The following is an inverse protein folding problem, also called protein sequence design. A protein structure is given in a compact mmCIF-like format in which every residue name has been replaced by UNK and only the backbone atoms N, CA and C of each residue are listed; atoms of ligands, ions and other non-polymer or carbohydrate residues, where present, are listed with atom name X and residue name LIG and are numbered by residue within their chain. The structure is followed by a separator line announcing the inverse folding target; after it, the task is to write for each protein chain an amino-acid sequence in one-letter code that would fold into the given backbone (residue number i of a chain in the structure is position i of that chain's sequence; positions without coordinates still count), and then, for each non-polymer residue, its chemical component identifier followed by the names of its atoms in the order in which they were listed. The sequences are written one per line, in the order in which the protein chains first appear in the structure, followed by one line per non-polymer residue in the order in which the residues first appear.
data_IF_964534728775
#
_entry.id   IF_964534728775
#
_cell.length_a   1.000
_cell.length_b   1.000
_cell.length_c   1.000
_cell.angle_alpha   90.00
_cell.angle_beta   90.00
_cell.angle_gamma   90.00
#
_symmetry.space_group_name_H-M   'P 1'
#
loop_
_entity.id
_entity.type
_entity.pdbx_description
1 polymer ?
#
# COMPACT_ATOMS: atom_id res chain seq x y z
N UNK A 1 -15.02 -5.53 29.88
CA UNK A 1 -14.29 -5.47 28.36
C UNK A 1 -13.34 -4.67 27.83
N UNK A 2 -12.25 -5.03 27.72
CA UNK A 2 -11.27 -3.78 27.43
C UNK A 2 -11.55 -3.63 25.59
N UNK A 3 -10.98 -2.34 25.60
CA UNK A 3 -11.56 -1.57 23.95
C UNK A 3 -10.16 -1.45 23.24
N UNK A 4 -9.99 -2.35 22.58
CA UNK A 4 -9.34 -2.14 21.29
C UNK A 4 -9.23 -1.31 19.99
N UNK A 5 -8.68 0.29 19.72
CA UNK A 5 -8.93 0.60 18.54
C UNK A 5 -8.12 0.30 17.58
N UNK A 6 -8.68 0.13 16.24
CA UNK A 6 -7.62 0.15 14.68
C UNK A 6 -7.39 1.36 14.31
N UNK A 7 -7.01 2.10 13.91
CA UNK A 7 -6.75 3.74 13.03
C UNK A 7 -6.14 3.35 11.56
N UNK A 8 -6.70 3.89 11.09
CA UNK A 8 -5.60 4.71 9.64
C UNK A 8 -6.26 5.82 9.06
N UNK A 9 -5.39 6.81 8.64
CA UNK A 9 -4.97 8.16 8.38
C UNK A 9 -5.11 7.67 6.65
N UNK A 10 -5.91 7.26 5.67
CA UNK A 10 -6.05 7.29 4.28
C UNK A 10 -5.73 8.65 3.85
N UNK A 11 -5.14 8.12 2.43
CA UNK A 11 -4.58 9.12 1.64
C UNK A 11 -6.02 10.15 1.04
N UNK A 12 -7.16 9.34 1.22
CA UNK A 12 -8.73 10.28 0.53
C UNK A 12 -9.63 9.66 1.28
N UNK A 13 -10.79 10.16 1.02
CA UNK A 13 -11.74 9.81 1.99
C UNK A 13 -12.40 8.48 1.27
N UNK A 14 -12.78 8.46 0.26
CA UNK A 14 -13.06 7.19 -0.64
C UNK A 14 -11.97 6.07 -0.62
N UNK A 15 -10.88 6.02 0.14
CA UNK A 15 -10.15 4.84 -0.15
C UNK A 15 -10.35 3.99 1.46
N UNK A 16 -10.00 2.42 1.45
CA UNK A 16 -10.73 1.88 2.54
C UNK A 16 -8.75 1.51 2.89
N UNK A 17 -8.44 1.02 4.26
CA UNK A 17 -7.01 0.31 4.85
C UNK A 17 -7.24 -0.87 4.53
N UNK A 18 -6.70 -1.56 4.06
CA UNK A 18 -6.61 -3.29 3.95
C UNK A 18 -5.98 -3.89 4.81
N UNK A 19 -4.53 -3.07 5.82
CA UNK A 19 -4.23 -3.82 6.32
C UNK A 19 -5.15 -4.00 7.91
N UNK A 20 -5.39 -2.54 8.12
CA UNK A 20 -6.12 -2.95 9.84
C UNK A 20 -7.33 -3.18 9.17
N UNK A 21 -7.74 -3.70 8.63
CA UNK A 21 -9.18 -4.46 8.06
C UNK A 21 -8.95 -6.20 9.00
N UNK A 22 -7.41 -6.58 8.21
CA UNK A 22 -6.80 -7.47 7.71
C UNK A 22 -6.64 -8.19 9.19
N UNK A 23 -5.84 -7.37 10.15
CA UNK A 23 -5.30 -7.36 11.65
C UNK A 23 -6.39 -7.78 12.34
N UNK A 24 -7.26 -6.89 12.68
CA UNK A 24 -8.69 -6.95 13.34
C UNK A 24 -9.13 -8.27 12.92
N UNK A 25 -9.12 -9.22 11.41
CA UNK A 25 -10.12 -9.79 11.13
C UNK A 25 -9.69 -11.09 11.77
N UNK A 26 -7.96 -10.77 11.56
CA UNK A 26 -7.70 -11.91 11.60
C UNK A 26 -7.25 -12.13 12.92
N UNK A 27 -6.87 -11.31 13.96
CA UNK A 27 -6.70 -11.06 15.28
C UNK A 27 -7.77 -11.85 16.45
N UNK A 28 -9.57 -11.52 15.73
CA UNK A 28 -10.99 -11.64 16.26
C UNK A 28 -11.17 -13.60 15.63
N UNK A 29 -10.34 -13.78 14.75
CA UNK A 29 -10.22 -15.08 14.51
C UNK A 29 -9.66 -15.98 15.51
N UNK A 30 -8.47 -15.38 16.12
CA UNK A 30 -7.13 -16.53 16.99
C UNK A 30 -8.24 -16.03 18.03
N UNK A 31 -8.62 -14.90 18.74
CA UNK A 31 -9.80 -14.56 19.32
C UNK A 31 -10.53 -15.86 20.24
N UNK A 32 -11.41 -16.38 18.94
CA UNK A 32 -12.49 -16.89 19.06
C UNK A 32 -11.91 -17.93 18.82
N UNK A 33 -11.25 -18.59 18.31
CA UNK A 33 -10.26 -19.79 18.52
C UNK A 33 -9.79 -20.33 20.00
N UNK A 34 -9.45 -19.30 20.74
CA UNK A 34 -9.01 -19.61 22.18
C UNK A 34 -10.30 -19.17 23.01
N UNK A 35 -11.36 -18.95 22.46
CA UNK A 35 -12.70 -18.80 23.59
C UNK A 35 -12.33 -17.33 24.19
N UNK A 36 -11.76 -16.15 23.60
CA UNK A 36 -11.91 -14.89 24.03
C UNK A 36 -12.27 -13.87 23.32
N UNK A 37 -12.90 -14.32 22.35
CA UNK A 37 -13.87 -13.10 21.90
C UNK A 37 -14.83 -12.32 22.67
N UNK A 38 -15.37 -12.78 24.14
CA UNK A 38 -15.89 -11.62 24.76
C UNK A 38 -15.54 -11.13 25.57
N UNK A 39 -13.88 -11.21 25.38
CA UNK A 39 -12.88 -10.48 26.44
C UNK A 39 -12.44 -8.71 25.80
N UNK A 40 -12.65 -8.83 24.15
CA UNK A 40 -12.24 -7.09 23.59
C UNK A 40 -13.53 -7.08 22.98
N UNK A 41 -13.51 -5.78 22.87
CA UNK A 41 -14.57 -5.07 21.78
C UNK A 41 -13.25 -4.77 20.90
N UNK A 42 -13.59 -4.92 19.35
CA UNK A 42 -12.65 -4.12 18.30
C UNK A 42 -13.40 -3.13 17.50
N UNK A 43 -12.93 -2.17 17.36
CA UNK A 43 -13.27 -1.27 16.59
C UNK A 43 -12.24 -0.39 15.48
N UNK A 44 -12.70 -0.35 14.04
CA UNK A 44 -11.76 0.48 13.36
C UNK A 44 -12.48 1.81 12.92
N UNK A 45 -11.76 3.03 12.52
CA UNK A 45 -11.43 3.97 12.44
C UNK A 45 -10.92 4.58 11.26
N UNK A 46 -11.34 4.48 10.00
CA UNK A 46 -10.80 5.38 8.87
C UNK A 46 -11.13 6.43 8.74
N UNK A 47 -10.04 7.39 8.85
CA UNK A 47 -9.75 8.62 8.71
C UNK A 47 -9.23 8.95 7.32
N UNK A 48 -8.90 10.42 6.72
CA UNK A 48 -8.37 10.84 5.86
C UNK A 48 -7.23 11.82 6.66
N UNK A 49 -6.26 11.60 5.67
CA UNK A 49 -5.01 13.12 6.32
C UNK A 49 -5.97 14.30 5.35
N UNK A 50 -7.00 14.31 5.07
CA UNK A 50 -7.40 15.99 4.74
C UNK A 50 -8.35 16.18 5.23
N UNK A 51 -8.60 15.59 6.63
CA UNK A 51 -9.47 16.26 8.03
C UNK A 51 -8.18 16.85 9.27
N UNK A 52 -8.51 17.62 9.36
CA UNK A 52 -7.60 18.33 10.77
C UNK A 52 -7.55 17.23 12.06
N UNK A 53 -6.31 17.58 12.34
CA UNK A 53 -5.65 16.28 13.74
C UNK A 53 -7.18 16.78 14.88
N UNK A 54 -7.58 17.53 15.27
CA UNK A 54 -9.04 18.14 15.75
C UNK A 54 -10.49 16.95 15.77
N UNK A 55 -10.09 17.16 14.69
CA UNK A 55 -11.50 15.83 13.73
C UNK A 55 -11.35 14.67 13.90
N UNK A 56 -9.99 13.80 13.94
CA UNK A 56 -9.35 13.19 13.90
C UNK A 56 -9.24 12.38 15.36
N UNK A 57 -8.85 13.24 16.51
CA UNK A 57 -8.43 13.20 17.71
C UNK A 57 -9.94 13.16 18.35
N UNK A 58 -10.99 13.89 18.43
CA UNK A 58 -12.38 13.26 18.75
C UNK A 58 -13.04 12.32 18.12
N UNK A 59 -12.78 12.03 16.68
CA UNK A 59 -13.26 10.73 16.46
C UNK A 59 -12.68 9.34 17.27
N UNK A 60 -11.70 9.39 17.28
CA UNK A 60 -10.65 8.48 18.59
C UNK A 60 -11.50 8.69 19.80
N UNK A 61 -11.75 9.84 20.16
CA UNK A 61 -11.97 9.58 21.61
C UNK A 61 -13.59 9.54 22.15
N UNK A 62 -14.67 9.52 20.88
CA UNK A 62 -15.42 9.19 20.77
C UNK A 62 -16.03 7.57 20.31
N UNK A 63 -14.95 7.26 20.15
CA UNK A 63 -15.05 6.01 19.74
C UNK A 63 -15.89 4.90 19.88
N UNK A 64 -15.74 4.44 21.37
CA UNK A 64 -16.50 3.85 22.05
C UNK A 64 -17.47 4.36 23.18
N UNK A 65 -18.08 5.44 22.54
CA UNK A 65 -18.97 5.96 23.66
C UNK A 65 -19.01 6.85 24.95
N UNK A 66 -17.89 7.34 25.02
CA UNK A 66 -17.28 8.58 25.63
C UNK A 66 -16.56 7.57 26.72
N UNK A 67 -16.14 6.17 26.58
CA UNK A 67 -14.81 5.44 26.79
C UNK A 67 -13.54 4.88 26.31
N UNK A 68 -12.32 5.37 26.55
CA UNK A 68 -11.19 5.15 26.59
C UNK A 68 -11.16 3.89 25.59
N UNK A 69 -10.10 3.88 24.67
CA UNK A 69 -9.80 2.55 24.33
C UNK A 69 -8.68 2.12 25.61
N UNK A 70 -8.51 0.82 25.73
CA UNK A 70 -7.21 0.44 26.31
C UNK A 70 -6.05 0.04 25.49
N UNK A 71 -6.38 0.37 24.32
CA UNK A 71 -5.51 -0.26 22.76
C UNK A 71 -5.89 0.74 21.78
N UNK A 72 -4.83 1.24 21.43
CA UNK A 72 -4.68 2.01 20.06
C UNK A 72 -3.83 1.68 19.15
N UNK A 73 -3.76 1.09 17.87
CA UNK A 73 -3.14 0.70 16.93
C UNK A 73 -2.84 1.48 15.78
N UNK A 74 -1.97 2.12 15.34
CA UNK A 74 -2.30 3.17 14.21
C UNK A 74 -1.61 2.21 12.55
N UNK A 75 -2.27 2.24 11.63
CA UNK A 75 -0.99 2.24 10.38
C UNK A 75 -0.18 3.07 9.89
N UNK A 76 0.93 2.91 9.78
CA UNK A 76 1.72 3.78 9.38
C UNK A 76 2.14 4.25 8.27
N UNK A 77 2.66 5.38 7.06
CA UNK A 77 2.65 5.22 6.05
C UNK A 77 3.25 6.81 5.12
N UNK A 78 4.41 6.52 4.57
CA UNK A 78 4.69 7.69 4.11
C UNK A 78 4.00 9.10 4.24
N UNK A 79 2.63 8.67 3.61
CA UNK A 79 1.56 9.97 3.29
C UNK A 79 1.12 10.43 4.66
N UNK A 80 0.93 9.88 5.74
CA UNK A 80 -0.13 10.00 6.89
C UNK A 80 1.08 10.09 8.39
N UNK A 81 1.92 9.47 8.22
CA UNK A 81 3.17 10.00 9.46
C UNK A 81 3.20 10.70 10.33
N UNK A 82 3.31 12.42 9.57
CA UNK A 82 3.10 13.45 10.44
C UNK A 82 2.23 13.87 11.24
N UNK A 83 1.08 13.21 10.55
CA UNK A 83 -0.29 13.75 11.18
C UNK A 83 -0.76 12.79 11.73
N UNK A 84 -0.39 11.41 11.92
CA UNK A 84 -0.42 10.49 12.53
C UNK A 84 0.38 10.36 14.22
N UNK A 85 1.50 10.92 14.04
CA UNK A 85 2.58 11.36 15.16
C UNK A 85 1.62 12.39 15.92
N UNK A 86 1.51 13.80 15.15
CA UNK A 86 0.48 14.72 15.80
C UNK A 86 -0.52 13.86 16.51
N UNK A 87 -1.38 13.40 15.78
CA UNK A 87 -3.02 12.96 16.50
C UNK A 87 -1.99 11.61 18.04
N UNK A 88 -1.29 10.85 17.79
CA UNK A 88 -1.01 10.27 18.78
C UNK A 88 -0.42 10.83 19.77
N UNK A 89 0.45 12.10 19.77
CA UNK A 89 0.58 12.67 20.53
C UNK A 89 0.15 13.38 21.94
N UNK A 90 -1.20 13.93 20.95
CA UNK A 90 -2.01 14.97 21.94
C UNK A 90 -3.26 13.76 22.19
N UNK A 91 -3.45 12.43 21.58
CA UNK A 91 -4.12 11.34 22.22
C UNK A 91 -3.49 10.89 23.37
N UNK A 92 -1.87 10.84 23.65
CA UNK A 92 -1.16 10.58 24.93
C UNK A 92 -1.45 11.27 25.93
N UNK A 93 -1.48 12.75 25.79
CA UNK A 93 -1.68 13.72 26.27
C UNK A 93 -2.99 13.68 27.60
N UNK A 94 -4.35 13.68 25.91
CA UNK A 94 -4.97 13.51 27.03
C UNK A 94 -5.57 12.16 27.54
N UNK A 95 -4.94 10.71 27.60
CA UNK A 95 -5.34 9.67 27.80
C UNK A 95 -4.20 8.93 28.12
N UNK A 96 -3.29 9.21 29.48
CA UNK A 96 -2.15 8.89 29.37
C UNK A 96 -1.46 7.72 29.69
N UNK A 97 -2.91 7.07 29.96
CA UNK A 97 -2.39 5.57 30.29
C UNK A 97 -2.93 4.52 29.22
N UNK A 98 -3.40 5.06 28.07
CA UNK A 98 -3.46 4.68 26.75
C UNK A 98 -2.06 3.83 26.50
N UNK A 99 -2.53 2.79 26.20
CA UNK A 99 -1.10 1.86 25.51
C UNK A 99 -1.58 2.50 23.43
N UNK A 100 -0.35 2.77 23.00
CA UNK A 100 -0.23 3.37 21.44
C UNK A 100 0.59 2.25 20.92
N UNK A 101 0.15 1.62 19.61
CA UNK A 101 1.25 0.81 19.10
C UNK A 101 1.37 1.30 17.58
N UNK A 102 2.53 1.51 17.26
CA UNK A 102 2.24 1.65 15.49
C UNK A 102 3.11 0.56 15.04
N UNK A 103 2.13 0.32 13.51
CA UNK A 103 2.80 -0.84 12.42
C UNK A 103 3.15 0.09 11.07
N UNK A 104 3.61 -0.68 10.34
CA UNK A 104 3.21 -0.24 8.62
C UNK A 104 4.84 -0.39 8.14
N UNK A 105 4.60 0.27 7.02
CA UNK A 105 6.38 0.04 6.15
C UNK A 105 7.10 1.59 6.79
N UNK A 106 6.62 2.53 7.14
CA UNK A 106 6.97 3.91 7.42
C UNK A 106 8.02 3.47 9.08
N UNK A 107 7.58 3.10 9.70
CA UNK A 107 8.11 3.02 11.28
C UNK A 107 8.66 1.53 11.54
N UNK A 108 8.56 0.80 10.26
CA UNK A 108 9.24 -0.75 10.45
C UNK A 108 10.63 -0.69 10.10
N UNK A 109 11.25 0.41 9.89
CA UNK A 109 12.34 0.35 9.74
C UNK A 109 13.62 1.36 9.93
N UNK A 110 12.70 2.31 10.10
CA UNK A 110 13.66 3.47 11.06
C UNK A 110 12.81 3.24 12.56
N UNK A 111 12.39 1.66 13.25
CA UNK A 111 11.73 2.07 14.56
C UNK A 111 12.53 3.25 15.98
N UNK A 112 14.28 3.07 16.01
CA UNK A 112 14.61 4.23 16.38
C UNK A 112 14.19 5.31 16.53
N UNK A 113 14.19 6.12 15.16
CA UNK A 113 14.24 7.37 14.77
C UNK A 113 12.81 7.90 14.85
N UNK A 114 11.64 7.07 15.04
CA UNK A 114 10.46 6.93 14.90
C UNK A 114 9.86 7.27 16.61
N UNK A 115 10.59 6.78 17.47
CA UNK A 115 11.01 6.71 19.03
C UNK A 115 11.32 8.30 19.60
N UNK A 116 12.36 8.61 18.66
CA UNK A 116 13.35 10.47 18.56
C UNK A 116 11.87 11.28 18.12
N UNK A 117 10.97 11.55 17.12
CA UNK A 117 10.04 11.87 16.59
C UNK A 117 8.96 12.04 17.17
N UNK A 118 8.59 10.94 17.81
CA UNK A 118 7.14 10.94 18.49
C UNK A 118 7.05 9.89 19.84
N UNK A 119 7.08 10.49 20.86
CA UNK A 119 6.73 10.61 21.77
C UNK A 119 5.75 9.17 22.65
N UNK A 120 4.61 9.69 21.52
CA UNK A 120 3.04 8.72 22.21
C UNK A 120 3.30 6.79 21.90
N UNK A 121 4.01 6.55 20.78
CA UNK A 121 4.01 4.65 20.33
C UNK A 121 4.87 4.36 22.11
N UNK A 122 4.13 3.08 22.49
CA UNK A 122 4.75 1.83 23.53
C UNK A 122 5.41 1.05 22.99
N UNK A 123 5.61 0.64 21.12
CA UNK A 123 5.96 -0.30 20.85
C UNK A 123 5.47 -0.01 19.50
N UNK A 124 6.37 -0.72 18.60
CA UNK A 124 6.39 -0.43 17.03
C UNK A 124 6.45 -1.91 16.56
N UNK A 125 5.23 -2.32 15.80
CA UNK A 125 5.24 -3.80 15.06
C UNK A 125 6.24 -3.60 13.59
N UNK A 126 6.73 -4.44 13.34
CA UNK A 126 7.86 -4.81 12.44
C UNK A 126 7.16 -6.00 11.38
N UNK A 127 7.19 -5.46 10.75
CA UNK A 127 6.95 -6.36 9.20
C UNK A 127 5.55 -6.58 9.15
N UNK A 128 5.21 -8.07 8.56
CA UNK A 128 3.69 -8.41 8.59
C UNK A 128 2.87 -8.04 10.77
N UNK A 129 1.83 -7.62 10.71
CA UNK A 129 1.37 -7.03 11.71
C UNK A 129 0.55 -8.64 12.41
N UNK A 130 -0.06 -9.45 11.07
CA UNK A 130 -1.30 -10.38 11.49
C UNK A 130 -0.69 -11.60 12.70
N UNK A 131 0.02 -11.76 12.86
CA UNK A 131 1.06 -12.63 14.34
C UNK A 131 0.78 -11.70 15.49
N UNK A 132 1.68 -11.08 14.96
CA UNK A 132 2.31 -10.17 16.38
C UNK A 132 0.72 -9.50 17.02
N UNK A 133 -0.19 -8.63 16.16
CA UNK A 133 -1.52 -8.40 16.77
C UNK A 133 -2.47 -9.10 17.15
N UNK A 134 -2.37 -10.60 16.93
CA UNK A 134 -3.15 -12.02 17.22
C UNK A 134 -2.51 -11.90 19.03
N UNK A 135 -1.17 -11.87 19.15
CA UNK A 135 -0.27 -12.30 20.25
C UNK A 135 -0.69 -11.05 21.17
N UNK A 136 -0.67 -9.95 20.60
CA UNK A 136 -1.05 -8.54 21.41
C UNK A 136 -2.60 -8.97 22.19
N UNK A 137 -3.64 -8.99 21.66
CA UNK A 137 -4.82 -9.12 21.75
C UNK A 137 -4.90 -10.30 22.67
N UNK A 138 -4.09 -11.22 22.48
CA UNK A 138 -4.41 -12.12 23.30
C UNK A 138 -4.22 -12.29 24.67
N UNK A 139 -2.77 -11.54 24.77
CA UNK A 139 -2.03 -11.22 26.32
C UNK A 139 -2.76 -9.83 26.79
N UNK A 140 -3.27 -8.91 25.87
CA UNK A 140 -4.56 -7.97 26.39
C UNK A 140 -5.68 -9.04 27.12
N UNK A 141 -6.31 -10.38 26.28
CA UNK A 141 -7.24 -10.56 26.96
C UNK A 141 -7.49 -11.60 28.36
N UNK A 142 -5.62 -12.07 28.41
CA UNK A 142 -6.13 -12.74 28.97
C UNK A 142 -5.09 -12.02 30.65
N UNK A 143 -4.90 -11.27 30.12
CA UNK A 143 -4.23 -10.36 31.55
C UNK A 143 -4.99 -9.24 32.61
N UNK A 144 -4.49 -9.51 33.76
CA UNK A 144 -5.84 -8.40 34.74
C UNK A 144 -5.10 -6.98 34.57
N UNK A 145 -5.44 -6.10 35.65
CA UNK A 145 -5.05 -4.55 35.01
C UNK A 145 -3.72 -4.76 36.02
N UNK A 146 -3.16 -4.16 35.06
CA UNK A 146 -1.40 -3.80 35.06
C UNK A 146 -0.32 -4.41 34.80
N UNK A 147 -0.70 -5.96 34.20
CA UNK A 147 0.45 -6.55 33.88
C UNK A 147 1.16 -6.57 32.06
N UNK A 148 -0.16 -5.80 32.03
CA UNK A 148 -0.41 -5.77 30.35
C UNK A 148 0.12 -5.59 29.50
N UNK A 149 1.78 -4.62 30.22
CA UNK A 149 2.88 -3.72 29.59
C UNK A 149 3.91 -5.00 29.29
N UNK A 150 4.37 -5.13 30.57
CA UNK A 150 5.47 -5.96 30.84
C UNK A 150 5.20 -7.39 29.71
N UNK A 151 3.83 -8.10 29.68
CA UNK A 151 3.45 -9.30 28.65
C UNK A 151 3.86 -8.71 27.71
N UNK A 152 3.86 -8.16 26.67
CA UNK A 152 3.84 -7.16 25.67
C UNK A 152 5.62 -7.91 25.01
N UNK A 153 6.57 -7.60 26.41
CA UNK A 153 8.15 -8.40 25.67
C UNK A 153 8.08 -9.98 25.37
N UNK A 154 7.05 -10.36 25.95
CA UNK A 154 6.68 -11.76 25.73
C UNK A 154 6.71 -12.07 23.72
N UNK A 155 5.93 -10.88 23.20
CA UNK A 155 5.15 -10.99 21.88
C UNK A 155 6.48 -10.92 21.15
N UNK A 156 6.40 -11.86 19.92
CA UNK A 156 7.33 -11.30 18.51
C UNK A 156 7.09 -10.19 17.95
N UNK A 157 8.28 -9.60 17.28
CA UNK A 157 7.71 -8.93 16.39
C UNK A 157 7.45 -7.35 16.73
N UNK A 158 8.04 -6.81 17.91
CA UNK A 158 7.64 -5.48 18.61
C UNK A 158 9.35 -5.09 19.08
N UNK A 159 9.18 -4.00 18.65
CA UNK A 159 10.68 -2.85 19.05
C UNK A 159 9.96 -1.57 20.33
N UNK A 160 10.93 -1.62 21.36
CA UNK A 160 10.25 -1.10 22.26
C UNK A 160 11.62 0.12 22.25
N UNK A 161 10.88 1.18 22.77
CA UNK A 161 11.45 2.49 22.62
C UNK A 161 13.07 2.64 23.71
N UNK A 162 13.25 1.71 24.46
CA UNK A 162 14.60 1.18 25.13
C UNK A 162 15.51 0.61 24.04
N UNK A 163 15.45 0.31 22.63
CA UNK A 163 16.31 -0.03 21.83
C UNK A 163 15.76 -1.67 21.70
N UNK A 164 15.21 -1.91 22.12
CA UNK A 164 15.11 -3.89 21.96
C UNK A 164 13.86 -4.25 21.68
N UNK A 165 14.30 -5.31 20.29
CA UNK A 165 13.43 -5.97 19.62
C UNK A 165 13.11 -7.47 20.43
N UNK A 166 11.52 -7.77 20.32
CA UNK A 166 11.39 -8.92 20.79
C UNK A 166 11.34 -10.56 20.33
N UNK A 167 12.34 -10.21 18.87
CA UNK A 167 12.46 -11.02 17.93
C UNK A 167 11.59 -11.35 16.56
N UNK A 168 11.92 -12.13 16.30
CA UNK A 168 11.65 -12.69 14.80
C UNK A 168 10.58 -13.55 14.54
N UNK A 169 9.28 -13.57 13.76
CA UNK A 169 8.37 -14.39 13.90
C UNK A 169 8.54 -14.92 12.78
N UNK A 170 7.04 -16.15 12.24
CA UNK A 170 7.47 -16.38 10.65
C UNK A 170 5.60 -16.16 10.33
N UNK A 171 5.35 -15.34 8.93
CA UNK A 171 4.46 -14.46 8.69
C UNK A 171 3.30 -15.95 9.09
N UNK A 172 2.36 -15.07 8.61
CA UNK A 172 1.09 -16.05 8.74
C UNK A 172 0.52 -16.41 7.43
N UNK A 173 0.58 -17.89 6.86
CA UNK A 173 -0.10 -17.85 5.64
C UNK A 173 -1.54 -17.42 5.18
N UNK A 174 -1.48 -16.57 3.73
CA UNK A 174 -2.46 -15.87 3.49
C UNK A 174 -3.43 -16.52 3.82
N UNK A 175 -3.80 -17.82 3.08
CA UNK A 175 -5.09 -18.72 3.48
C UNK A 175 -5.89 -18.70 5.26
N UNK A 176 -4.97 -18.30 5.98
CA UNK A 176 -5.31 -18.40 6.99
C UNK A 176 -5.98 -17.00 7.30
N UNK A 177 -5.72 -15.85 6.53
CA UNK A 177 -6.19 -14.58 6.97
C UNK A 177 -7.95 -15.01 6.51
N UNK A 178 -9.02 -14.34 7.42
CA UNK A 178 -9.87 -14.44 6.68
C UNK A 178 -10.79 -13.08 5.11
N UNK A 179 -11.50 -13.43 4.85
CA UNK A 179 -11.33 -11.88 3.66
C UNK A 179 -12.82 -11.58 4.38
N UNK A 180 -11.60 -10.37 4.38
CA UNK A 180 -12.65 -8.75 5.37
C UNK A 180 -13.47 -8.34 5.28
N UNK A 181 -13.94 -8.29 3.55
CA UNK A 181 -15.35 -7.54 3.58
C UNK A 181 -16.43 -8.32 3.74
N UNK A 182 -16.27 -9.89 3.98
CA UNK A 182 -17.27 -10.42 4.35
C UNK A 182 -17.45 -11.17 5.75
N UNK A 183 -16.77 -10.98 6.44
CA UNK A 183 -15.79 -11.28 7.52
C UNK A 183 -15.35 -10.01 8.71
N UNK A 184 -15.66 -9.13 8.34
CA UNK A 184 -15.48 -7.99 9.47
C UNK A 184 -15.90 -8.05 11.01
N UNK A 185 -15.40 -7.78 12.04
CA UNK A 185 -15.63 -8.48 13.33
C UNK A 185 -15.70 -6.94 13.42
N UNK A 186 -16.24 -5.76 13.11
CA UNK A 186 -16.38 -4.34 13.70
C UNK A 186 -17.75 -3.92 12.46
N UNK A 187 -18.15 -3.01 12.96
CA UNK A 187 -18.96 -2.10 12.02
C UNK A 187 -18.17 -1.36 10.85
N UNK A 188 -19.01 -2.04 9.55
CA UNK A 188 -18.54 -1.66 8.17
C UNK A 188 -19.01 -0.08 8.13
N UNK A 189 -18.62 0.70 7.41
CA UNK A 189 -18.76 1.70 6.78
C UNK A 189 -20.17 1.87 5.80
N UNK A 190 -20.81 2.45 5.76
CA UNK A 190 -22.04 2.91 4.92
C UNK A 190 -21.62 2.69 3.35
N UNK A 191 -20.72 3.87 3.46
CA UNK A 191 -20.74 4.10 1.60
C UNK A 191 -19.13 2.61 1.33
N UNK A 192 -19.17 1.73 1.86
CA UNK A 192 -17.97 0.86 1.18
C UNK A 192 -18.07 0.55 -0.35
N UNK A 193 -19.30 0.12 -0.95
CA UNK A 193 -19.11 0.42 -1.72
C UNK A 193 -18.96 0.76 -2.94
N UNK A 194 -19.15 2.17 -2.67
CA UNK A 194 -18.69 3.39 -2.90
C UNK A 194 -17.36 3.68 -3.31
N UNK A 195 -16.47 3.20 -2.30
CA UNK A 195 -14.95 3.43 -2.02
C UNK A 195 -14.03 2.74 -3.12
N UNK A 196 -12.89 2.81 -2.90
CA UNK A 196 -11.71 2.17 -3.79
C UNK A 196 -11.41 1.34 -2.35
N UNK A 197 -11.35 -0.46 -3.32
CA UNK A 197 -11.34 -1.47 -1.33
C UNK A 197 -10.04 -1.76 -2.10
N UNK A 198 -9.08 -2.26 -1.30
CA UNK A 198 -8.03 -2.91 -1.66
C UNK A 198 -7.85 -4.52 -1.14
N UNK A 199 -7.59 -5.50 -2.55
CA UNK A 199 -7.83 -7.03 -2.13
C UNK A 199 -5.80 -7.33 -2.39
N UNK A 200 -5.76 -7.88 -1.80
CA UNK A 200 -4.44 -9.01 -1.76
C UNK A 200 -4.95 -10.22 -2.47
N UNK A 201 -4.33 -10.65 -3.75
CA UNK A 201 -4.50 -12.54 -3.61
C UNK A 201 -3.05 -12.94 -3.67
N UNK A 202 -2.20 -12.43 -3.62
CA UNK A 202 -0.46 -12.73 -3.54
C UNK A 202 -0.11 -11.72 -2.54
N UNK A 203 0.93 -11.69 -2.01
CA UNK A 203 1.97 -11.23 -0.87
C UNK A 203 3.62 -11.59 -1.38
N UNK A 204 4.34 -10.42 -1.43
CA UNK A 204 6.00 -10.67 -1.87
C UNK A 204 5.85 -9.77 -3.67
N UNK A 205 6.80 -9.58 -3.85
CA UNK A 205 7.61 -9.40 -5.33
C UNK A 205 8.95 -10.14 -5.70
N UNK A 206 8.95 -11.25 -6.97
CA UNK A 206 10.67 -11.39 -6.90
C UNK A 206 11.50 -10.49 -7.78
N UNK A 207 11.00 -9.66 -8.17
CA UNK A 207 12.05 -8.65 -8.70
C UNK A 207 12.61 -7.72 -7.68
N UNK A 208 13.96 -7.10 -7.82
CA UNK A 208 14.88 -6.18 -7.05
C UNK A 208 15.41 -5.16 -7.46
N UNK A 209 14.07 -4.37 -7.09
CA UNK A 209 14.03 -2.73 -8.32
C UNK A 209 14.85 -2.32 -6.90
N UNK A 210 15.42 -1.28 -6.52
CA UNK A 210 16.33 -0.45 -5.63
C UNK A 210 15.49 0.18 -5.20
N UNK A 211 14.59 0.81 -5.56
CA UNK A 211 13.40 2.25 -5.36
C UNK A 211 12.36 1.53 -4.36
N UNK A 212 12.60 0.25 -4.57
CA UNK A 212 10.94 -0.73 -4.09
C UNK A 212 11.34 -1.18 -2.72
N UNK A 213 10.55 -1.01 -1.64
CA UNK A 213 10.36 -1.57 -0.43
C UNK A 213 9.87 -3.25 -0.86
N UNK A 214 9.38 -3.39 -2.03
CA UNK A 214 8.87 -4.99 -2.23
C UNK A 214 9.77 -5.55 -2.17
N UNK A 215 10.71 -5.15 -2.81
CA UNK A 215 11.96 -5.63 -3.50
C UNK A 215 12.17 -6.81 -2.15
N UNK A 216 12.30 -6.07 -0.98
CA UNK A 216 12.60 -6.94 0.50
C UNK A 216 12.06 -8.31 0.72
N UNK A 217 10.54 -8.57 0.51
CA UNK A 217 10.39 -9.85 0.27
C UNK A 217 9.46 -10.68 -1.04
N UNK A 218 10.99 -10.86 -1.11
CA UNK A 218 11.21 -11.95 -2.84
C UNK A 218 10.16 -13.26 -2.60
N UNK A 219 9.61 -13.75 -1.44
CA UNK A 219 8.87 -15.35 -1.63
C UNK A 219 7.54 -14.45 -1.89
N UNK A 220 7.30 -14.88 -3.16
CA UNK A 220 5.45 -14.92 -3.69
C UNK A 220 4.26 -15.71 -2.98
N UNK A 221 3.95 -15.57 -2.15
CA UNK A 221 2.80 -16.53 -1.63
C UNK A 221 1.63 -16.18 -2.18
N UNK A 222 0.92 -16.91 -2.37
CA UNK A 222 -0.73 -16.76 -3.50
C UNK A 222 -1.57 -17.02 -3.09
N UNK A 223 -2.55 -17.02 -2.43
CA UNK A 223 -3.72 -17.22 -2.09
C UNK A 223 -4.51 -18.57 -3.22
N UNK A 224 -4.98 -19.68 -2.81
CA UNK A 224 -5.77 -20.64 -3.50
C UNK A 224 -6.79 -19.82 -4.26
N UNK A 225 -6.43 -20.40 -5.95
CA UNK A 225 -7.47 -19.44 -7.12
C UNK A 225 -8.74 -19.93 -6.97
N UNK A 226 -9.34 -21.36 -6.18
CA UNK A 226 -11.09 -21.17 -6.16
C UNK A 226 -11.51 -20.22 -5.19
N UNK A 227 -10.40 -19.78 -3.94
CA UNK A 227 -10.48 -18.67 -2.98
C UNK A 227 -10.41 -17.09 -3.32
N UNK A 228 -9.49 -17.19 -4.61
CA UNK A 228 -9.97 -15.63 -4.75
C UNK A 228 -10.95 -15.38 -6.12
N UNK A 229 -11.60 -16.68 -6.93
CA UNK A 229 -12.59 -16.78 -7.70
C UNK A 229 -13.92 -16.46 -6.65
N UNK A 230 -13.58 -17.24 -5.44
CA UNK A 230 -15.01 -16.53 -4.86
C UNK A 230 -15.08 -15.69 -4.03
N UNK A 231 -14.18 -14.92 -3.57
CA UNK A 231 -13.98 -13.55 -3.25
C UNK A 231 -14.44 -12.31 -4.34
N UNK A 232 -13.72 -12.36 -5.45
CA UNK A 232 -14.46 -11.77 -6.74
C UNK A 232 -15.87 -11.83 -6.90
N UNK A 233 -16.48 -13.01 -6.59
CA UNK A 233 -17.69 -13.39 -7.27
C UNK A 233 -18.60 -12.36 -6.02
N UNK A 234 -18.51 -12.60 -4.94
CA UNK A 234 -18.66 -11.69 -3.48
C UNK A 234 -18.94 -9.80 -3.95
N UNK A 235 -17.53 -9.73 -4.36
CA UNK A 235 -17.38 -8.44 -4.87
C UNK A 235 -18.65 -7.81 -5.95
N UNK A 236 -18.62 -8.34 -6.95
CA UNK A 236 -19.61 -8.14 -7.93
C UNK A 236 -20.68 -8.45 -7.42
N UNK A 237 -21.31 -9.36 -6.45
CA UNK A 237 -22.50 -9.92 -6.41
C UNK A 237 -23.03 -8.39 -5.06
N UNK A 238 -21.92 -8.33 -4.41
CA UNK A 238 -22.50 -6.81 -3.72
C UNK A 238 -22.48 -5.52 -4.25
N UNK A 239 -21.93 -5.16 -5.28
CA UNK A 239 -21.71 -4.46 -6.58
C UNK A 239 -21.09 -3.54 -5.90
N UNK A 240 -19.76 -4.12 -5.08
CA UNK A 240 -18.81 -2.60 -5.20
C UNK A 240 -17.88 -2.02 -6.37
N UNK A 241 -17.67 -1.04 -6.52
CA UNK A 241 -17.48 -0.09 -8.04
C UNK A 241 -16.09 -0.16 -8.08
N UNK A 242 -14.83 -0.47 -7.21
CA UNK A 242 -13.88 -0.35 -7.56
C UNK A 242 -12.70 -1.34 -7.04
N UNK A 243 -12.30 -2.39 -6.84
CA UNK A 243 -11.07 -3.23 -6.67
C UNK A 243 -9.72 -3.17 -6.98
N UNK A 244 -8.95 -2.48 -6.28
CA UNK A 244 -7.28 -2.41 -6.67
C UNK A 244 -6.93 -3.42 -5.70
N UNK A 245 -6.30 -4.29 -6.67
CA UNK A 245 -5.47 -5.73 -6.21
C UNK A 245 -3.99 -4.95 -5.46
N UNK A 246 -2.91 -4.98 -4.54
CA UNK A 246 -2.23 -4.79 -3.93
C UNK A 246 -1.22 -6.03 -4.65
N UNK A 247 -1.51 -6.53 -5.55
CA UNK A 247 -0.30 -7.48 -5.42
C UNK A 247 0.87 -6.89 -6.74
N UNK A 248 1.81 -6.65 -5.94
CA UNK A 248 2.65 -6.13 -6.48
C UNK A 248 3.49 -6.39 -8.01
N UNK A 249 3.13 -7.20 -8.72
CA UNK A 249 3.18 -8.01 -9.99
C UNK A 249 2.26 -9.02 -9.85
N UNK A 250 1.08 -8.49 -10.68
CA UNK A 250 -0.09 -9.65 -10.27
C UNK A 250 -0.31 -10.68 -11.32
N UNK A 251 0.57 -10.38 -11.97
CA UNK A 251 0.66 -11.08 -14.08
C UNK A 251 1.68 -12.25 -13.98
N UNK A 252 2.23 -12.81 -12.46
CA UNK A 252 3.77 -13.28 -12.51
C UNK A 252 3.37 -15.13 -13.24
N UNK A 253 2.23 -15.51 -13.15
CA UNK A 253 1.85 -16.73 -13.05
C UNK A 253 0.45 -17.06 -14.20
N UNK A 254 0.94 -17.48 -15.22
CA UNK A 254 -0.42 -17.37 -16.40
C UNK A 254 -1.20 -17.92 -15.34
N UNK A 255 -1.61 -19.83 -15.32
CA UNK A 255 -2.27 -20.29 -15.00
C UNK A 255 -2.53 -19.93 -13.72
N UNK A 256 -2.65 -18.49 -13.01
CA UNK A 256 -3.19 -17.32 -12.22
C UNK A 256 -4.09 -16.93 -12.54
N UNK A 257 -3.38 -15.82 -13.22
CA UNK A 257 -4.24 -14.53 -13.69
C UNK A 257 -4.79 -14.57 -14.66
N UNK A 258 -4.45 -15.43 -15.76
CA UNK A 258 -5.65 -15.58 -16.60
C UNK A 258 -6.69 -16.12 -16.45
N UNK A 259 -6.93 -17.34 -15.21
CA UNK A 259 -8.07 -17.73 -15.02
C UNK A 259 -8.82 -16.70 -14.08
N UNK A 260 -8.10 -15.95 -13.63
CA UNK A 260 -8.84 -14.53 -12.65
C UNK A 260 -9.58 -13.60 -13.95
N UNK A 261 -8.73 -13.27 -14.87
CA UNK A 261 -9.14 -12.28 -15.54
C UNK A 261 -10.32 -12.97 -16.49
N UNK A 262 -10.08 -14.26 -16.60
CA UNK A 262 -11.39 -15.13 -17.36
C UNK A 262 -12.73 -15.20 -16.63
N UNK A 263 -12.58 -15.29 -15.11
CA UNK A 263 -13.77 -15.07 -14.55
C UNK A 263 -14.07 -13.83 -14.73
N UNK A 264 -13.15 -12.90 -14.53
CA UNK A 264 -14.29 -11.88 -14.26
C UNK A 264 -14.71 -11.10 -15.89
N UNK A 265 -14.10 -11.38 -16.92
CA UNK A 265 -14.82 -11.49 -17.93
C UNK A 265 -16.00 -12.10 -17.94
N UNK A 266 -16.05 -13.16 -18.31
CA UNK A 266 -17.25 -14.12 -18.44
C UNK A 266 -18.50 -13.78 -17.19
N UNK A 267 -18.19 -13.27 -16.15
CA UNK A 267 -18.67 -13.21 -15.18
C UNK A 267 -19.44 -11.78 -14.58
N UNK A 268 -19.05 -10.91 -15.19
CA UNK A 268 -19.13 -9.15 -15.30
C UNK A 268 -20.04 -8.69 -14.81
N UNK A 269 -20.50 -7.59 -14.04
CA UNK A 269 -21.80 -7.31 -13.32
C UNK A 269 -21.97 -5.88 -13.91
N UNK A 270 -21.73 -5.65 -14.79
CA UNK A 270 -21.45 -4.13 -15.62
C UNK A 270 -21.25 -2.77 -15.02
N UNK A 271 -20.76 -3.30 -13.08
CA UNK A 271 -20.42 -2.03 -12.44
C UNK A 271 -19.00 -2.17 -12.10
N UNK A 272 -18.63 -3.08 -11.61
CA UNK A 272 -17.72 -3.58 -10.60
C UNK A 272 -16.04 -3.27 -11.55
N UNK A 273 -15.06 -2.22 -11.51
CA UNK A 273 -14.02 -2.01 -12.04
C UNK A 273 -12.56 -2.91 -11.19
N UNK A 274 -11.44 -3.67 -11.61
CA UNK A 274 -10.21 -4.03 -11.16
C UNK A 274 -9.41 -3.97 -11.93
N UNK A 275 -8.38 -3.40 -11.05
CA UNK A 275 -7.49 -2.76 -11.18
C UNK A 275 -6.01 -3.51 -10.78
N UNK A 276 -5.06 -3.62 -11.70
CA UNK A 276 -3.83 -4.37 -11.25
C UNK A 276 -2.74 -4.03 -11.49
N UNK A 277 -1.88 -3.86 -10.62
CA UNK A 277 0.02 -3.63 -11.12
C UNK A 277 0.33 -4.89 -12.08
N UNK A 278 0.71 -4.49 -13.31
CA UNK A 278 1.35 -5.82 -13.94
C UNK A 278 2.43 -5.51 -14.41
N UNK A 279 3.67 -6.51 -14.88
CA UNK A 279 4.69 -6.02 -16.03
C UNK A 279 4.51 -6.50 -17.06
N UNK A 280 4.31 -5.63 -18.36
CA UNK A 280 3.52 -6.32 -19.13
C UNK A 280 4.93 -7.36 -20.18
N UNK A 281 6.01 -7.17 -20.14
CA UNK A 281 6.88 -8.44 -20.17
C UNK A 281 6.12 -9.96 -20.19
N UNK A 282 5.46 -9.88 -18.94
CA UNK A 282 4.51 -11.35 -18.78
C UNK A 282 3.39 -11.43 -19.98
N UNK A 283 3.37 -10.81 -20.51
CA UNK A 283 1.93 -10.93 -21.52
C UNK A 283 1.59 -11.79 -22.32
N UNK A 284 1.12 -13.04 -22.66
CA UNK A 284 1.73 -13.95 -23.56
C UNK A 284 0.10 -13.82 -24.35
N UNK A 285 0.24 -14.41 -25.78
CA UNK A 285 -1.03 -14.61 -26.55
C UNK A 285 -1.92 -14.55 -26.29
N UNK A 286 -2.25 -15.48 -25.20
CA UNK A 286 -3.94 -15.61 -24.70
C UNK A 286 -4.07 -14.56 -23.93
N UNK A 287 -3.36 -13.89 -23.35
CA UNK A 287 -3.26 -12.22 -22.57
C UNK A 287 -4.44 -11.41 -23.18
N UNK A 288 -3.85 -11.26 -24.36
CA UNK A 288 -4.37 -10.33 -25.42
C UNK A 288 -5.59 -10.84 -26.33
N UNK A 289 -5.77 -12.20 -26.27
CA UNK A 289 -6.99 -12.68 -26.74
C UNK A 289 -8.19 -12.69 -25.56
N UNK A 290 -8.06 -12.95 -24.82
CA UNK A 290 -8.86 -13.12 -23.26
C UNK A 290 -9.34 -11.22 -23.34
N UNK A 291 -8.02 -10.38 -23.05
CA UNK A 291 -8.72 -8.99 -22.59
C UNK A 291 -9.39 -8.38 -23.91
N UNK A 292 -9.09 -8.98 -25.00
CA UNK A 292 -9.50 -8.10 -26.16
C UNK A 292 -11.58 -8.55 -25.93
N UNK A 293 -11.86 -9.27 -25.29
CA UNK A 293 -13.45 -9.55 -24.63
C UNK A 293 -13.70 -9.19 -23.39
N UNK A 294 -13.09 -8.09 -22.59
CA UNK A 294 -13.12 -7.71 -21.60
C UNK A 294 -13.95 -6.77 -21.26
N UNK A 295 -15.30 -6.44 -21.08
CA UNK A 295 -16.25 -5.65 -20.90
C UNK A 295 -15.48 -4.00 -20.99
N UNK A 296 -15.94 -3.04 -21.72
CA UNK A 296 -14.81 -1.61 -21.52
C UNK A 296 -15.30 -0.85 -20.20
N UNK A 297 -13.76 -0.39 -19.42
CA UNK A 297 -14.13 -0.26 -17.84
C UNK A 297 -13.82 -0.99 -17.14
N UNK A 298 -14.03 -2.37 -17.17
CA UNK A 298 -13.45 -3.94 -16.25
C UNK A 298 -12.99 -4.33 -15.49
N UNK A 299 -11.53 -3.84 -16.78
CA UNK A 299 -10.27 -4.15 -15.94
C UNK A 299 -9.58 -2.36 -16.48
N UNK A 300 -8.41 -2.85 -15.48
CA UNK A 300 -7.51 -1.02 -15.70
C UNK A 300 -5.81 -2.08 -15.20
N UNK A 301 -5.09 -1.56 -16.02
CA UNK A 301 -3.70 -1.91 -15.52
C UNK A 301 -2.61 -0.39 -15.28
N UNK A 302 -2.06 -1.01 -14.26
CA UNK A 302 -0.97 -0.12 -14.04
C UNK A 302 0.49 -0.83 -14.30
N UNK A 303 1.17 0.00 -15.61
CA UNK A 303 2.60 -0.52 -15.57
C UNK A 303 3.82 0.50 -15.78
N UNK A 304 3.99 -0.29 -14.83
CA UNK A 304 5.15 0.60 -14.11
C UNK A 304 6.83 0.58 -15.38
N UNK A 305 7.19 1.58 -16.04
CA UNK A 305 8.18 1.33 -17.11
C UNK A 305 9.22 1.76 -16.26
N UNK A 306 8.98 3.68 -15.53
CA UNK A 306 9.91 4.45 -14.50
C UNK A 306 11.26 4.61 -15.16
N UNK A 307 11.81 4.02 -16.26
CA UNK A 307 12.55 4.89 -17.27
C UNK A 307 12.63 4.60 -18.62
N UNK A 308 13.11 4.36 -19.89
CA UNK A 308 13.65 3.91 -20.67
C UNK A 308 15.26 4.40 -21.36
N UNK A 309 15.99 4.74 -20.57
CA UNK A 309 17.60 4.78 -20.63
C UNK A 309 18.28 3.30 -19.54
N UNK A 310 18.64 2.70 -20.65
CA UNK A 310 19.20 1.18 -20.07
C UNK A 310 20.20 1.41 -18.58
N UNK A 311 21.10 2.51 -18.96
CA UNK A 311 22.05 3.07 -17.63
C UNK A 311 21.22 2.92 -16.55
N UNK A 312 20.14 3.66 -16.46
CA UNK A 312 19.08 3.68 -15.48
C UNK A 312 18.59 2.31 -14.81
N UNK A 313 18.04 2.01 -15.42
CA UNK A 313 17.37 0.46 -15.33
C UNK A 313 18.19 -0.23 -14.80
N UNK A 314 19.52 -0.85 -15.64
CA UNK A 314 20.52 -1.21 -14.80
C UNK A 314 20.97 -0.56 -13.44
N UNK A 315 21.23 0.52 -13.22
CA UNK A 315 20.84 1.42 -11.63
C UNK A 315 19.85 0.91 -10.91
N UNK A 316 19.44 1.03 -11.19
CA UNK A 316 18.13 0.77 -10.19
C UNK A 316 17.69 -1.24 -9.98
N UNK A 317 18.23 -2.09 -10.64
CA UNK A 317 18.08 -3.24 -10.81
C UNK A 317 16.70 -3.49 -11.65
N UNK A 318 16.31 -3.00 -12.77
CA UNK A 318 15.51 -3.45 -13.75
C UNK A 318 15.83 -3.88 -14.77
N UNK A 319 15.22 -4.82 -15.79
CA UNK A 319 15.39 -5.13 -17.26
C UNK A 319 15.60 -3.77 -17.78
N UNK A 320 16.93 -3.71 -19.29
CA UNK A 320 16.57 -2.57 -19.68
C UNK A 320 15.66 -3.03 -21.23
N UNK A 321 14.93 -4.21 -21.04
CA UNK A 321 14.23 -4.75 -22.72
C UNK A 321 13.11 -3.82 -22.51
N UNK A 322 12.67 -2.22 -22.72
CA UNK A 322 11.96 -1.57 -23.17
C UNK A 322 10.96 -1.90 -24.08
N UNK A 323 11.68 -2.46 -25.38
CA UNK A 323 11.29 -2.90 -26.19
C UNK A 323 10.12 -3.85 -26.55
N UNK A 324 10.05 -4.54 -25.39
CA UNK A 324 9.53 -5.97 -25.30
C UNK A 324 7.70 -4.92 -23.82
N UNK A 325 8.28 -4.34 -23.32
CA UNK A 325 7.20 -3.83 -22.51
C UNK A 325 6.46 -2.51 -23.75
N UNK A 326 7.12 -1.95 -24.58
CA UNK A 326 6.49 -0.95 -25.58
C UNK A 326 5.59 -1.95 -26.59
N UNK A 327 6.23 -2.75 -27.23
CA UNK A 327 5.43 -3.93 -27.80
C UNK A 327 4.28 -4.32 -27.18
N UNK A 328 4.38 -4.98 -26.50
CA UNK A 328 3.07 -5.35 -25.49
C UNK A 328 1.99 -4.59 -25.06
N UNK A 329 2.67 -3.48 -24.71
CA UNK A 329 2.00 -2.15 -24.16
C UNK A 329 0.99 -1.97 -25.88
N UNK A 330 1.45 -1.57 -26.81
CA UNK A 330 0.63 -1.11 -28.38
C UNK A 330 -0.50 -2.27 -28.52
N UNK A 331 -0.18 -3.45 -28.18
CA UNK A 331 -1.04 -5.19 -28.29
C UNK A 331 -2.39 -5.09 -26.81
N UNK A 332 -2.01 -4.31 -26.03
CA UNK A 332 -3.21 -4.05 -25.14
C UNK A 332 -4.42 -3.88 -25.61
N UNK A 333 -5.99 -4.21 -25.70
CA UNK A 333 -7.18 -4.00 -26.43
C UNK A 333 -7.53 -2.87 -25.62
N UNK A 334 -7.89 -1.87 -27.33
CA UNK A 334 -8.48 -0.33 -26.57
C UNK A 334 -9.83 -0.01 -25.26
N UNK A 335 -10.21 -1.68 -25.24
CA UNK A 335 -11.30 -1.63 -23.98
C UNK A 335 -10.71 -1.93 -22.63
N UNK A 336 -9.53 -1.56 -22.83
CA UNK A 336 -8.73 -1.92 -21.23
C UNK A 336 -7.73 -0.50 -20.95
N UNK A 337 -8.51 -0.03 -19.62
CA UNK A 337 -7.94 1.37 -19.62
C UNK A 337 -6.37 1.04 -18.46
N UNK A 338 -4.79 1.70 -19.28
CA UNK A 338 -3.92 1.84 -19.16
C UNK A 338 -2.61 2.76 -18.37
N UNK A 339 -2.75 2.46 -17.39
CA UNK A 339 -1.86 3.70 -16.59
C UNK A 339 -0.37 3.24 -17.06
N UNK A 340 0.77 4.05 -17.01
CA UNK A 340 1.54 4.08 -17.84
C UNK A 340 2.67 5.31 -16.24
N UNK A 341 3.68 4.77 -15.87
CA UNK A 341 4.63 5.24 -14.56
C UNK A 341 5.73 5.53 -15.33
N UNK A 342 6.51 6.92 -15.10
CA UNK A 342 7.65 6.45 -15.05
C UNK A 342 8.10 7.71 -13.47
N UNK A 343 9.42 7.56 -13.42
CA UNK A 343 9.81 8.26 -12.05
C UNK A 343 11.25 9.11 -12.32
N UNK A 344 11.22 10.16 -12.12
CA UNK A 344 12.14 11.47 -12.49
C UNK A 344 13.74 10.86 -11.31
N UNK A 345 14.21 11.33 -11.26
CA UNK A 345 15.63 11.13 -10.60
C UNK A 345 16.12 10.02 -9.91
N UNK A 346 16.01 8.94 -10.74
CA UNK A 346 16.56 7.42 -11.01
C UNK A 346 18.13 8.18 -10.96
N UNK A 347 18.88 6.98 -10.39
CA UNK A 347 20.21 7.15 -10.90
C UNK A 347 20.66 7.21 -12.31
N UNK A 348 21.98 8.14 -12.69
CA UNK A 348 22.53 8.05 -13.74
C UNK A 348 21.03 8.39 -14.94
N UNK A 349 19.74 9.43 -14.25
CA UNK A 349 19.32 10.01 -16.00
C UNK A 349 19.10 11.40 -15.58
N UNK A 350 19.55 12.33 -16.57
CA UNK A 350 19.66 13.60 -16.46
C UNK A 350 18.28 13.86 -17.22
N UNK A 351 18.04 14.99 -17.41
CA UNK A 351 17.09 16.10 -17.38
C UNK A 351 16.67 15.68 -19.31
N UNK A 352 17.85 15.48 -20.49
CA UNK A 352 17.74 15.07 -21.73
C UNK A 352 16.98 13.23 -21.82
N UNK A 353 17.70 12.26 -21.33
CA UNK A 353 17.80 10.91 -21.28
C UNK A 353 16.03 11.08 -20.42
N UNK A 354 16.13 11.61 -19.30
CA UNK A 354 14.35 11.62 -18.77
C UNK A 354 13.35 11.87 -19.63
N UNK A 355 13.50 13.29 -20.22
CA UNK A 355 13.07 13.76 -21.71
C UNK A 355 12.53 12.69 -23.17
N UNK A 356 13.76 12.00 -23.14
CA UNK A 356 13.53 10.51 -24.14
C UNK A 356 12.48 9.98 -23.95
N UNK A 357 12.61 9.47 -22.15
CA UNK A 357 11.61 8.60 -21.70
C UNK A 357 10.23 8.90 -21.18
N UNK A 358 10.52 10.49 -21.21
CA UNK A 358 9.01 10.96 -21.48
C UNK A 358 7.93 10.85 -22.55
N UNK A 359 9.12 11.29 -23.63
CA UNK A 359 8.33 11.43 -25.16
C UNK A 359 7.87 9.80 -25.81
N UNK A 360 9.00 8.97 -25.35
CA UNK A 360 9.09 7.02 -25.51
C UNK A 360 7.55 6.56 -24.96
N UNK A 361 7.10 6.99 -23.81
CA UNK A 361 6.29 6.31 -23.11
C UNK A 361 4.56 7.36 -23.53
N UNK A 362 4.67 8.68 -23.56
CA UNK A 362 3.98 9.29 -24.03
C UNK A 362 3.52 9.22 -25.73
N UNK A 363 4.47 8.25 -26.52
CA UNK A 363 4.08 7.59 -28.07
C UNK A 363 3.38 6.19 -27.80
N UNK A 364 3.74 5.51 -26.57
CA UNK A 364 2.68 4.32 -26.32
C UNK A 364 1.13 4.84 -26.23
N UNK A 365 0.49 5.86 -25.68
CA UNK A 365 -0.72 6.49 -25.65
C UNK A 365 -1.30 5.45 -24.96
N UNK A 366 -1.16 5.36 -23.64
CA UNK A 366 -1.79 5.04 -22.37
C UNK A 366 -2.94 5.64 -22.09
N UNK A 367 -3.91 5.70 -21.49
CA UNK A 367 -5.16 6.69 -21.32
C UNK A 367 -4.81 7.47 -19.67
N UNK A 368 -3.43 7.08 -19.56
CA UNK A 368 -2.70 7.76 -17.91
C UNK A 368 -1.61 7.59 -17.91
N UNK A 369 -0.90 8.98 -18.08
CA UNK A 369 0.62 8.99 -18.07
C UNK A 369 0.94 9.76 -16.40
N UNK A 370 1.52 8.70 -15.72
CA UNK A 370 1.52 9.15 -14.00
C UNK A 370 3.48 9.31 -14.38
N UNK A 371 3.86 10.97 -14.20
CA UNK A 371 5.03 11.10 -13.54
C UNK A 371 5.31 11.21 -12.37
N UNK A 372 6.01 10.92 -11.74
CA UNK A 372 6.25 10.46 -10.31
C UNK A 372 7.92 10.57 -9.83
N UNK A 373 8.27 11.16 -8.51
CA UNK A 373 9.52 11.51 -8.28
C UNK A 373 9.87 10.22 -7.44
N UNK A 374 11.13 10.05 -7.45
CA UNK A 374 11.90 9.23 -6.58
C UNK A 374 11.90 9.40 -4.88
N UNK A 375 11.15 8.70 -4.45
CA UNK A 375 11.32 8.47 -2.86
C UNK A 375 12.11 7.92 -2.34
N UNK A 376 13.37 8.48 -1.55
CA UNK A 376 14.55 7.99 -0.76
C UNK A 376 13.79 7.07 0.51
N UNK A 377 13.00 5.64 0.35
CA UNK A 377 12.45 4.98 1.52
C UNK A 377 13.32 4.53 2.16
N UNK A 378 12.97 4.50 3.53
CA UNK A 378 13.74 3.70 4.78
C UNK A 378 13.80 2.47 4.21
N UNK A 379 14.87 1.75 4.30
CA UNK A 379 14.75 -0.15 3.98
C UNK A 379 15.01 -0.22 2.28
N UNK A 380 14.78 0.64 1.62
CA UNK A 380 14.83 0.55 0.21
C UNK A 380 16.33 0.52 -0.06
N UNK A 381 16.85 -0.50 -0.92
CA UNK A 381 18.22 -0.60 -1.41
C UNK A 381 18.63 1.05 -1.68
N UNK A 382 17.72 1.97 -2.35
CA UNK A 382 18.58 3.00 -3.04
C UNK A 382 18.96 4.00 -1.77
N UNK A 383 18.79 3.71 -1.19
CA UNK A 383 18.81 5.07 0.38
C UNK A 383 20.54 4.56 0.90
N UNK A 384 21.13 3.30 0.60
CA UNK A 384 22.34 3.33 0.30
C UNK A 384 23.51 4.06 -1.00
N UNK A 385 22.61 4.01 -1.71
CA UNK A 385 22.85 4.75 -3.16
C UNK A 385 22.97 6.32 -3.22
N UNK A 386 22.24 6.38 -1.99
CA UNK A 386 21.57 8.11 -1.77
C UNK A 386 22.89 8.56 -0.85
N UNK A 387 23.79 7.74 -0.12
CA UNK A 387 24.91 8.31 0.60
C UNK A 387 25.92 8.68 -0.20
N UNK A 388 26.18 8.44 -1.41
CA UNK A 388 27.40 9.00 -2.19
C UNK A 388 27.22 10.87 -2.23
N UNK A 389 28.40 11.55 -2.50
CA UNK A 389 28.09 13.07 -2.85
C UNK A 389 26.92 13.51 -3.99
N UNK A 390 26.00 14.32 -3.98
CA UNK A 390 25.94 14.85 -5.34
C UNK A 390 24.19 14.24 -5.11
N UNK A 391 23.67 13.44 -4.19
CA UNK A 391 22.24 13.40 -3.48
C UNK A 391 21.85 14.58 -2.57
N UNK A 392 20.36 14.67 -2.90
CA UNK A 392 19.61 15.79 -1.78
C UNK A 392 18.59 15.05 -1.99
N UNK A 393 18.07 14.91 -0.92
CA UNK A 393 16.32 14.54 -0.88
C UNK A 393 15.85 15.11 0.73
N UNK A 394 14.36 15.15 0.86
CA UNK A 394 13.96 15.59 1.72
C UNK A 394 14.01 14.68 3.16
N UNK A 395 14.48 14.98 4.39
CA UNK A 395 14.21 14.38 5.25
C UNK A 395 13.12 14.12 5.84
N UNK A 396 12.27 14.67 6.03
CA UNK A 396 10.54 14.79 5.91
C UNK A 396 10.28 13.90 5.30
N UNK A 397 9.01 13.01 5.16
CA UNK A 397 8.26 12.45 4.26
C UNK A 397 7.56 13.25 3.25
N UNK A 398 7.57 13.27 1.92
CA UNK A 398 7.84 12.22 1.66
C UNK A 398 8.92 11.23 1.04
N UNK A 399 9.68 11.76 1.76
CA UNK A 399 11.49 11.52 1.85
C UNK A 399 11.65 11.97 -0.12
N UNK A 400 11.41 12.81 -0.79
CA UNK A 400 11.23 13.05 -2.30
C UNK A 400 12.84 13.57 -2.57
N UNK A 401 13.50 13.28 -3.62
CA UNK A 401 14.57 13.52 -3.98
C UNK A 401 14.58 15.32 -4.44
N UNK A 402 15.59 16.27 -4.22
CA UNK A 402 15.95 17.40 -4.70
C UNK A 402 16.70 17.42 -5.68
N UNK A 403 17.76 16.69 -5.63
CA UNK A 403 18.92 16.96 -6.46
C UNK A 403 19.38 15.40 -6.69
N UNK A 404 19.89 15.00 -7.77
CA UNK A 404 20.94 13.06 -8.07
C UNK A 404 22.13 14.47 -8.40
N UNK A 405 23.36 13.54 -8.50
CA UNK A 405 24.31 13.79 -9.29
C UNK A 405 24.36 14.26 -10.75
N UNK A 406 23.08 13.99 -11.16
CA UNK A 406 22.83 13.13 -12.74
C UNK A 406 21.64 15.15 -12.88
N UNK A 407 21.05 14.94 -12.25
CA UNK A 407 19.54 16.00 -12.21
C UNK A 407 19.48 16.92 -11.03
N UNK A 408 20.28 18.37 -11.46
CA UNK A 408 20.19 19.41 -10.64
C UNK A 408 19.07 19.93 -10.16
N UNK A 409 18.76 20.63 -9.08
CA UNK A 409 17.42 20.86 -8.42
C UNK A 409 16.52 21.61 -9.47
N UNK A 410 17.31 22.32 -10.24
CA UNK A 410 16.43 23.68 -11.27
C UNK A 410 15.63 22.74 -12.39
N UNK A 411 16.07 21.63 -12.78
CA UNK A 411 16.16 20.48 -13.55
C UNK A 411 14.42 19.91 -12.60
N UNK A 412 14.89 19.48 -11.61
CA UNK A 412 13.59 18.92 -10.84
C UNK A 412 12.94 19.57 -10.94
N UNK A 413 12.68 20.94 -10.54
CA UNK A 413 11.36 21.99 -10.56
C UNK A 413 10.97 21.90 -11.87
N UNK A 414 11.75 22.04 -13.32
CA UNK A 414 11.12 22.05 -14.66
C UNK A 414 10.52 20.50 -14.61
N UNK A 415 10.86 19.21 -13.94
CA UNK A 415 10.09 18.24 -14.65
C UNK A 415 8.92 18.17 -13.45
N UNK A 416 8.56 18.93 -12.25
CA UNK A 416 7.53 19.07 -11.71
C UNK A 416 6.48 20.17 -12.15
N UNK A 417 7.27 20.91 -12.97
CA UNK A 417 5.95 21.48 -13.75
C UNK A 417 5.28 20.50 -15.15
N UNK A 418 6.33 19.67 -15.92
CA UNK A 418 6.52 18.99 -16.51
C UNK A 418 5.05 18.04 -15.80
N UNK A 419 5.03 17.61 -14.94
CA UNK A 419 4.22 16.67 -14.34
C UNK A 419 2.41 17.38 -14.04
N UNK A 420 2.33 18.56 -13.55
CA UNK A 420 1.47 19.42 -13.82
C UNK A 420 0.89 19.37 -15.26
N UNK A 421 1.52 20.05 -16.05
CA UNK A 421 1.05 20.22 -17.15
C UNK A 421 0.36 18.40 -18.05
N UNK A 422 1.24 17.41 -17.52
CA UNK A 422 0.74 16.01 -17.80
C UNK A 422 -0.44 15.85 -16.97
N UNK A 423 -1.03 15.89 -16.00
CA UNK A 423 -2.10 15.92 -15.29
C UNK A 423 -3.46 16.96 -16.20
N UNK A 424 -2.94 18.40 -16.13
CA UNK A 424 -4.10 18.95 -16.96
C UNK A 424 -3.79 18.53 -18.38
N UNK A 425 -3.30 18.43 -19.35
CA UNK A 425 -3.02 18.11 -20.46
C UNK A 425 -3.35 16.35 -21.65
N UNK A 426 -2.32 15.51 -20.81
CA UNK A 426 -2.31 14.28 -21.35
C UNK A 426 -4.01 13.43 -20.34
N UNK A 427 -3.53 13.90 -18.97
CA UNK A 427 -4.38 12.82 -18.40
C UNK A 427 -5.87 13.18 -18.39
N UNK A 428 -6.20 14.99 -18.53
CA UNK A 428 -7.64 15.04 -18.71
C UNK A 428 -8.36 14.59 -19.79
N UNK A 429 -9.81 14.30 -19.86
CA UNK A 429 -10.51 13.81 -20.96
C UNK A 429 -10.46 15.12 -21.25
N UNK A 430 -10.64 16.20 -20.93
CA UNK A 430 -10.86 17.44 -21.51
C UNK A 430 -10.25 17.95 -23.58
N UNK A 431 -8.41 17.22 -22.90
CA UNK A 431 -7.82 17.57 -24.38
C UNK A 431 -7.26 16.54 -24.85
N UNK A 432 -8.22 15.32 -24.62
CA UNK A 432 -8.04 14.09 -25.84
C UNK A 432 -7.49 14.48 -26.75
N UNK A 433 -8.84 14.88 -28.02
CA UNK A 433 -8.41 15.16 -29.70
C UNK A 433 -7.58 16.07 -29.82
N UNK A 434 -6.79 17.17 -28.74
CA UNK A 434 -5.86 18.01 -28.88
C UNK A 434 -3.96 17.33 -29.24
N UNK A 435 -4.19 16.55 -28.48
CA UNK A 435 -3.24 15.31 -28.48
C UNK A 435 -2.97 14.16 -28.83
N UNK A 436 -4.21 13.87 -29.39
CA UNK A 436 -4.30 12.68 -30.48
C UNK A 436 -3.17 12.46 -31.37
#
# INVERSE_FOLDING_TARGET
MKKVLFCALNARYNHTNLAIRSLCTYAAKKLKERGLDGKLELRVKEQSINQNAEEIIRSIAEAFDGAEPDLLLFSVYIWNCSLTYTVAEAIKQIFPEMIIGFGGPEVSYQSNAVFEKCGAPSFIIKGEGERPVADILIKLAETESGGFVDALSSVKGLFFRNGSFSGDFLPVPLEDIPFVYANAPFEERADIKDCIVYYESSRGCPFNCAYCLSSIDKKVRTLPLERVLAEIAYFMAQGFRLIKFVDRTFNLKPNHYLKIWQYIIENHNGKTAFHFEIDARNLCQESFELLAKAPAGAIQFEVGIQSTNPETLKAVNRSPDVESIARNIRRIPKNIHVHLDLIAGLPKENLISFGHSYDYVAALKGEQLQLGFLKVLSGAPIAETTKEPGWQFMHIPPYEVLQTPALPYREILLLKDVETLTDIFYNSPDFRFTIS
#
